data_IF_265567100134
#
_entry.id   IF_265567100134
#
_cell.length_a   1.000
_cell.length_b   1.000
_cell.length_c   1.000
_cell.angle_alpha   90.00
_cell.angle_beta   90.00
_cell.angle_gamma   90.00
#
_symmetry.space_group_name_H-M   'P 1'
#
loop_
_entity.id
_entity.type
_entity.pdbx_description
1 polymer ?
#
# COMPACT_ATOMS: atom_id res chain seq x y z
N UNK A 1 23.18 -1.90 -0.31
CA UNK A 1 23.37 -2.09 -1.07
C UNK A 1 24.81 -0.82 -0.61
N UNK A 2 26.01 -1.16 -0.88
CA UNK A 2 27.47 0.04 -0.38
C UNK A 2 27.42 0.63 -1.92
N UNK A 3 26.89 1.68 -1.91
CA UNK A 3 27.36 2.79 -2.97
C UNK A 3 28.72 3.11 -3.18
N UNK A 4 29.35 3.09 -4.11
CA UNK A 4 30.66 3.52 -4.59
C UNK A 4 30.87 5.00 -4.51
N UNK A 5 31.30 5.88 -3.50
CA UNK A 5 31.27 7.56 -4.24
C UNK A 5 32.41 7.69 -5.45
N UNK A 6 33.21 7.06 -5.38
CA UNK A 6 34.52 7.73 -6.55
C UNK A 6 33.89 7.06 -7.53
N UNK A 7 33.42 5.88 -7.75
CA UNK A 7 32.28 5.31 -9.44
C UNK A 7 31.56 6.66 -9.74
N UNK A 8 30.70 7.29 -8.21
CA UNK A 8 29.63 7.94 -8.79
C UNK A 8 30.13 9.44 -9.13
N UNK A 9 31.20 9.92 -8.80
CA UNK A 9 31.70 10.84 -9.54
C UNK A 9 31.96 10.90 -10.79
N UNK A 10 32.69 9.73 -11.65
CA UNK A 10 32.75 9.11 -12.72
C UNK A 10 31.99 8.32 -13.09
N UNK A 11 30.57 8.74 -13.09
CA UNK A 11 29.66 8.67 -13.76
C UNK A 11 29.44 9.25 -15.26
N UNK A 12 29.94 9.91 -15.35
CA UNK A 12 30.17 10.85 -16.36
C UNK A 12 31.49 11.79 -16.70
N UNK A 13 32.11 12.23 -18.04
CA UNK A 13 33.06 12.77 -18.49
C UNK A 13 32.90 13.87 -19.38
N UNK A 14 33.85 14.82 -19.00
CA UNK A 14 33.74 15.87 -19.77
C UNK A 14 35.00 16.53 -20.50
N UNK A 15 34.42 17.21 -21.94
CA UNK A 15 36.30 17.88 -22.04
C UNK A 15 35.53 19.53 -21.88
N UNK A 16 36.56 20.58 -22.16
CA UNK A 16 36.76 21.64 -21.72
C UNK A 16 35.55 22.15 -22.82
N UNK A 17 34.99 21.93 -24.26
CA UNK A 17 34.15 22.34 -24.45
C UNK A 17 32.63 21.42 -24.65
N UNK A 18 32.33 20.78 -23.01
CA UNK A 18 31.04 20.61 -23.31
C UNK A 18 29.72 21.01 -22.54
N UNK A 19 30.14 22.83 -22.69
CA UNK A 19 29.00 23.76 -22.48
C UNK A 19 28.38 23.93 -23.74
N UNK A 20 29.24 23.83 -25.18
CA UNK A 20 28.95 24.27 -26.65
C UNK A 20 28.55 23.01 -27.22
N UNK A 21 29.56 21.86 -26.83
CA UNK A 21 29.42 20.78 -27.75
C UNK A 21 28.80 19.55 -26.62
N UNK A 22 27.85 18.89 -27.36
CA UNK A 22 27.11 18.08 -26.60
C UNK A 22 27.94 15.96 -26.42
N UNK A 23 28.50 16.53 -27.73
CA UNK A 23 29.64 15.18 -27.72
C UNK A 23 30.84 15.35 -26.68
N UNK A 24 31.19 16.39 -26.11
CA UNK A 24 31.98 16.74 -25.22
C UNK A 24 31.82 16.43 -24.05
N UNK A 25 31.03 15.44 -24.02
CA UNK A 25 30.44 14.68 -22.72
C UNK A 25 30.35 13.34 -23.02
N UNK A 26 30.55 12.27 -21.88
CA UNK A 26 30.32 10.63 -22.01
C UNK A 26 30.26 10.61 -21.05
N UNK A 27 29.47 9.08 -20.64
CA UNK A 27 29.09 7.98 -19.48
C UNK A 27 29.67 7.07 -19.63
N UNK A 28 30.34 7.23 -20.68
CA UNK A 28 31.56 5.88 -20.92
C UNK A 28 33.24 5.68 -20.33
N UNK A 29 33.63 5.07 -19.63
CA UNK A 29 34.73 5.05 -18.93
C UNK A 29 35.64 4.69 -20.01
N UNK A 30 35.75 3.62 -21.13
CA UNK A 30 36.31 3.59 -21.95
C UNK A 30 36.34 4.43 -23.46
N UNK A 31 35.63 5.30 -23.23
CA UNK A 31 35.46 6.56 -24.58
C UNK A 31 36.33 7.87 -23.60
N UNK A 32 36.59 7.97 -22.40
CA UNK A 32 37.02 8.90 -21.50
C UNK A 32 38.51 8.54 -21.66
N UNK A 33 38.40 7.40 -21.19
CA UNK A 33 40.22 6.77 -21.32
C UNK A 33 40.81 7.23 -22.58
N UNK A 34 39.97 6.96 -23.77
CA UNK A 34 40.32 7.07 -25.47
C UNK A 34 41.16 8.49 -25.63
N UNK A 35 39.93 9.36 -25.15
CA UNK A 35 39.99 10.73 -24.88
C UNK A 35 41.07 11.44 -24.00
N UNK A 36 41.23 11.15 -22.83
CA UNK A 36 42.37 10.85 -22.54
C UNK A 36 44.06 11.01 -23.16
N UNK A 37 44.34 9.30 -23.59
CA UNK A 37 45.20 9.04 -24.63
C UNK A 37 45.42 9.90 -25.51
N UNK A 38 44.66 10.41 -26.48
CA UNK A 38 44.57 11.30 -27.13
C UNK A 38 45.12 12.79 -26.67
N UNK A 39 44.95 12.91 -25.34
CA UNK A 39 46.09 14.15 -25.25
C UNK A 39 44.59 15.64 -24.40
N UNK A 40 43.13 14.92 -24.39
CA UNK A 40 42.75 15.86 -24.34
C UNK A 40 42.10 16.15 -22.87
N UNK A 41 41.87 17.21 -22.30
CA UNK A 41 41.13 17.68 -21.02
C UNK A 41 40.15 16.56 -20.82
N UNK A 42 40.18 16.23 -19.76
CA UNK A 42 38.88 15.07 -19.47
C UNK A 42 38.89 15.20 -17.69
N UNK A 43 37.52 15.81 -17.40
CA UNK A 43 37.32 16.12 -15.79
C UNK A 43 35.97 15.14 -15.65
N UNK A 44 35.73 14.93 -14.36
CA UNK A 44 34.41 14.44 -14.03
C UNK A 44 33.38 15.69 -14.75
N UNK A 45 32.41 14.95 -14.71
CA UNK A 45 31.43 16.27 -15.51
C UNK A 45 30.62 16.40 -14.30
N UNK A 46 30.24 15.75 -12.94
CA UNK A 46 29.59 16.37 -12.10
C UNK A 46 31.33 16.54 -10.06
N UNK A 47 30.42 17.26 -9.51
CA UNK A 47 31.45 17.39 -8.74
C UNK A 47 31.34 16.78 -7.30
N UNK A 48 31.93 16.78 -6.26
CA UNK A 48 31.98 15.75 -5.46
C UNK A 48 30.61 15.55 -4.48
N UNK A 49 30.35 17.69 -4.01
CA UNK A 49 29.03 17.96 -3.70
C UNK A 49 27.29 17.86 -4.19
N UNK A 50 27.91 17.68 -5.52
CA UNK A 50 26.86 17.83 -6.30
C UNK A 50 26.51 16.08 -6.11
N UNK A 51 27.68 15.32 -6.35
CA UNK A 51 27.24 13.38 -5.42
C UNK A 51 26.89 13.56 -4.28
N UNK A 52 27.56 13.98 -3.32
CA UNK A 52 26.73 14.06 -1.68
C UNK A 52 25.51 14.63 -1.66
N UNK A 53 25.14 15.59 -2.32
CA UNK A 53 23.44 15.74 -1.98
C UNK A 53 22.52 14.99 -3.01
N UNK A 54 22.97 14.27 -3.86
CA UNK A 54 22.09 13.36 -4.59
C UNK A 54 22.39 12.07 -3.85
N UNK A 55 23.11 11.63 -3.44
CA UNK A 55 23.24 10.40 -2.10
C UNK A 55 22.02 10.78 -1.16
N UNK A 56 22.15 12.09 -0.43
CA UNK A 56 21.15 12.42 0.74
C UNK A 56 20.05 12.17 0.30
N UNK A 57 19.58 12.56 -0.91
CA UNK A 57 18.07 12.46 -1.36
C UNK A 57 17.68 11.36 -1.92
N UNK A 58 18.64 10.37 -2.61
CA UNK A 58 18.78 8.71 -2.67
C UNK A 58 18.19 7.91 -0.95
N UNK A 59 18.71 8.60 0.16
CA UNK A 59 18.75 8.08 1.26
C UNK A 59 17.23 8.57 1.69
N UNK A 60 17.16 9.56 1.58
CA UNK A 60 15.91 10.06 1.78
C UNK A 60 14.69 9.68 0.97
N UNK A 61 14.73 9.59 -0.07
CA UNK A 61 13.83 8.96 -0.51
C UNK A 61 13.65 7.14 -0.57
N UNK A 62 14.70 6.42 0.06
CA UNK A 62 14.73 5.28 0.11
C UNK A 62 13.84 4.88 1.83
N UNK A 63 13.89 6.09 2.73
CA UNK A 63 13.39 5.98 4.00
C UNK A 63 11.87 6.28 3.70
N UNK A 64 11.62 7.54 2.92
CA UNK A 64 10.25 7.60 2.26
C UNK A 64 9.47 6.49 1.77
N UNK A 65 10.04 5.52 0.98
CA UNK A 65 9.28 4.35 0.22
C UNK A 65 9.27 3.41 1.69
N UNK A 66 10.13 3.24 2.46
CA UNK A 66 9.89 2.55 3.56
C UNK A 66 8.59 2.81 4.48
N UNK A 67 9.00 3.72 4.96
CA UNK A 67 7.76 4.91 5.72
C UNK A 67 6.16 4.15 4.82
N UNK A 68 6.18 4.80 3.65
CA UNK A 68 4.84 4.37 2.91
C UNK A 68 4.19 2.69 2.88
N UNK A 69 5.38 2.22 3.01
CA UNK A 69 5.42 0.13 2.69
C UNK A 69 4.76 -0.12 4.05
N UNK A 70 5.39 0.33 5.41
CA UNK A 70 5.06 0.03 6.49
C UNK A 70 3.34 0.50 6.49
N UNK A 71 3.42 1.60 6.26
CA UNK A 71 2.04 2.53 6.87
C UNK A 71 1.14 1.39 5.55
N UNK A 72 1.11 1.48 4.81
CA UNK A 72 0.33 0.53 3.69
C UNK A 72 0.05 -1.08 4.33
N UNK A 73 0.73 -1.62 4.64
CA UNK A 73 0.86 -2.64 5.40
C UNK A 73 0.02 -2.97 6.49
N UNK A 74 0.37 -1.55 7.59
CA UNK A 74 -0.44 -1.45 8.64
C UNK A 74 -2.49 -1.16 8.23
N UNK A 75 -2.30 -0.25 7.18
CA UNK A 75 -3.56 0.03 7.10
C UNK A 75 -4.24 -1.57 6.38
N UNK A 76 -3.73 -2.15 5.78
CA UNK A 76 -4.47 -3.66 5.20
C UNK A 76 -4.42 -4.30 6.01
N UNK A 77 -3.62 -4.51 7.14
CA UNK A 77 -4.00 -5.47 8.47
C UNK A 77 -4.82 -5.18 8.89
N UNK A 78 -5.43 -3.68 9.32
CA UNK A 78 -6.63 -3.26 10.12
C UNK A 78 -7.81 -3.45 9.01
N UNK A 79 -8.16 -3.42 7.80
CA UNK A 79 -8.70 -3.55 7.00
C UNK A 79 -9.01 -5.55 6.99
N UNK A 80 -8.07 -6.22 7.04
CA UNK A 80 -8.60 -7.59 7.32
C UNK A 80 -8.95 -7.70 8.52
N UNK A 81 -8.81 -7.44 9.59
CA UNK A 81 -9.25 -7.28 10.80
C UNK A 81 -10.88 -6.72 10.80
N UNK A 82 -11.44 -5.36 10.58
CA UNK A 82 -12.32 -4.92 10.43
C UNK A 82 -13.23 -6.09 9.27
N UNK A 83 -13.03 -6.58 8.12
CA UNK A 83 -13.46 -7.18 6.85
C UNK A 83 -14.10 -8.69 8.50
N UNK A 84 -12.84 -9.15 9.13
CA UNK A 84 -13.35 -10.61 10.03
C UNK A 84 -14.52 -9.79 10.86
N UNK A 85 -14.81 -8.76 11.62
CA UNK A 85 -15.09 -7.99 12.43
C UNK A 85 -16.32 -8.21 12.02
N UNK A 86 -16.78 -7.11 10.87
CA UNK A 86 -18.16 -7.41 10.09
C UNK A 86 -18.57 -8.71 9.92
N UNK A 87 -18.01 -9.85 9.45
CA UNK A 87 -18.51 -10.88 9.40
C UNK A 87 -19.04 -11.93 10.13
N UNK A 88 -18.31 -11.39 11.54
CA UNK A 88 -19.08 -12.16 12.71
C UNK A 88 -20.42 -11.63 13.15
N UNK A 89 -20.20 -9.95 13.02
CA UNK A 89 -21.59 -9.32 13.67
C UNK A 89 -22.66 -9.27 12.44
N UNK A 90 -22.31 -9.25 11.19
CA UNK A 90 -23.48 -9.99 10.32
C UNK A 90 -23.88 -11.66 10.65
N UNK A 91 -23.16 -12.66 11.04
CA UNK A 91 -23.80 -13.76 11.76
C UNK A 91 -23.83 -13.67 12.66
N UNK A 92 -23.76 -13.05 13.61
CA UNK A 92 -24.39 -12.51 14.95
C UNK A 92 -25.49 -12.34 15.20
N UNK A 93 -26.03 -11.43 14.16
CA UNK A 93 -27.22 -10.34 13.72
C UNK A 93 -28.11 -10.91 12.94
N UNK A 94 -27.82 -12.16 12.02
CA UNK A 94 -28.72 -13.17 11.17
C UNK A 94 -29.37 -13.76 12.49
N UNK A 95 -28.34 -13.97 13.22
CA UNK A 95 -28.78 -15.54 14.32
C UNK A 95 -29.48 -14.79 15.26
N UNK A 96 -29.77 -13.77 15.70
CA UNK A 96 -30.69 -12.44 16.59
C UNK A 96 -31.76 -12.67 15.95
N UNK A 97 -32.08 -12.21 14.45
CA UNK A 97 -32.95 -12.13 13.97
C UNK A 97 -33.51 -13.69 13.54
N UNK A 98 -33.12 -14.71 13.52
CA UNK A 98 -33.64 -16.03 13.44
C UNK A 98 -34.35 -16.75 14.58
N UNK A 99 -33.39 -16.06 15.72
CA UNK A 99 -34.41 -16.40 17.57
C UNK A 99 -35.21 -15.51 17.67
N UNK A 100 -35.76 -14.34 16.99
CA UNK A 100 -36.64 -13.22 17.41
C UNK A 100 -37.79 -13.84 16.36
N UNK A 101 -37.51 -14.27 15.62
CA UNK A 101 -38.65 -15.18 14.65
C UNK A 101 -39.52 -16.75 15.50
N UNK A 102 -38.38 -17.59 15.07
CA UNK A 102 -38.55 -18.52 16.46
C UNK A 102 -39.64 -18.33 17.76
N UNK A 103 -39.33 -16.82 18.24
CA UNK A 103 -40.10 -16.18 19.54
C UNK A 103 -41.08 -16.08 18.66
N UNK A 104 -41.32 -15.10 18.13
CA UNK A 104 -42.87 -14.64 17.52
C UNK A 104 -43.40 -15.60 16.87
N UNK A 105 -42.98 -16.66 16.27
CA UNK A 105 -44.13 -18.02 15.43
C UNK A 105 -44.54 -18.63 16.69
N UNK A 106 -43.56 -18.78 17.89
CA UNK A 106 -43.82 -19.54 19.07
C UNK A 106 -45.76 -18.38 19.87
N UNK A 107 -45.23 -17.43 19.86
CA UNK A 107 -46.20 -16.38 20.44
C UNK A 107 -47.56 -16.54 19.67
N UNK A 108 -47.01 -16.68 18.31
CA UNK A 108 -48.36 -16.91 17.11
C UNK A 108 -49.61 -18.48 17.71
N UNK A 109 -48.86 -19.33 17.79
CA UNK A 109 -49.15 -20.03 18.03
C UNK A 109 -49.62 -20.85 19.40
N UNK A 110 -48.95 -19.99 20.43
CA UNK A 110 -49.74 -20.21 21.84
C UNK A 110 -51.25 -19.29 21.88
N UNK A 111 -51.36 -18.22 20.93
CA UNK A 111 -51.99 -16.99 21.16
C UNK A 111 -53.35 -17.97 19.92
N UNK A 112 -53.26 -19.05 18.73
CA UNK A 112 -54.37 -19.69 18.32
C UNK A 112 -54.45 -21.10 19.09
N UNK A 113 -53.88 -21.22 19.96
CA UNK A 113 -54.45 -22.60 20.84
C UNK A 113 -55.44 -22.06 22.14
N UNK A 114 -54.79 -20.60 22.60
CA UNK A 114 -55.81 -20.29 23.72
C UNK A 114 -57.09 -19.88 23.06
N UNK A 115 -56.93 -18.76 22.07
CA UNK A 115 -58.46 -18.31 21.25
C UNK A 115 -58.96 -19.52 20.85
N UNK A 116 -58.87 -20.55 20.40
CA UNK A 116 -59.44 -21.73 19.73
C UNK A 116 -60.34 -22.72 21.60
N UNK A 117 -59.83 -22.58 22.67
CA UNK A 117 -59.84 -22.97 23.80
C UNK A 117 -61.05 -21.72 24.25
N UNK A 118 -60.54 -20.54 24.05
CA UNK A 118 -61.97 -19.42 24.40
C UNK A 118 -63.24 -19.49 23.77
N UNK A 119 -63.09 -20.08 22.23
CA UNK A 119 -64.52 -19.91 21.92
C UNK A 119 -64.78 -21.37 21.80
N UNK A 120 -64.26 -22.65 22.09
CA UNK A 120 -64.74 -23.92 22.63
C UNK A 120 -65.41 -23.61 24.07
N UNK A 121 -65.20 -22.55 25.44
CA UNK A 121 -65.63 -22.59 26.37
C UNK A 121 -66.96 -21.55 26.09
N UNK A 122 -66.46 -20.57 25.10
CA UNK A 122 -68.08 -20.01 24.71
C UNK A 122 -69.12 -20.11 23.54
N UNK A 123 -69.05 -21.36 23.50
CA UNK A 123 -70.17 -22.34 22.31
C UNK A 123 -69.74 -21.81 21.23
N UNK A 124 -68.60 -21.28 20.61
CA UNK A 124 -68.93 -20.26 19.20
C UNK A 124 -68.00 -20.88 18.54
N UNK A 125 -67.86 -20.95 16.88
CA UNK A 125 -66.95 -21.66 15.98
C UNK A 125 -65.99 -20.53 15.63
N UNK A 126 -64.68 -21.64 15.83
CA UNK A 126 -63.52 -20.52 15.81
C UNK A 126 -62.99 -21.45 14.00
N UNK A 127 -62.77 -20.29 13.25
CA UNK A 127 -62.22 -20.62 12.26
C UNK A 127 -61.07 -19.88 12.23
#
# INVERSE_FOLDING_TARGET
MTIDKDNLKALAWRTEDHLTDKSATTYDAEVAARWAEKGWPVDPLFDQGQVDALLVEIERLEQYAELEAKGSDAAAQDLIRLVRENRQLKAEIEAVRAEAKRQEDGLKEMLRRQNKRICALEGKHYD
#
